data_IF_801599056066
#
_entry.id   IF_801599056066
#
_cell.length_a   1.000
_cell.length_b   1.000
_cell.length_c   1.000
_cell.angle_alpha   90.00
_cell.angle_beta   90.00
_cell.angle_gamma   90.00
#
_symmetry.space_group_name_H-M   'P 1'
#
loop_
_entity.id
_entity.type
_entity.pdbx_description
1 polymer ?
#
# COMPACT_ATOMS: atom_id res chain seq x y z
N UNK A 1 38.34 1.89 63.25
CA UNK A 1 36.86 1.09 62.98
C UNK A 1 36.18 2.14 62.11
N UNK A 2 36.37 1.92 60.77
CA UNK A 2 36.12 2.59 59.64
C UNK A 2 34.64 2.18 59.41
N UNK A 3 33.52 2.65 59.30
CA UNK A 3 32.49 2.42 58.77
C UNK A 3 32.16 2.79 56.99
N UNK A 4 31.89 2.00 56.45
CA UNK A 4 31.85 2.19 54.94
C UNK A 4 30.39 2.22 54.55
N UNK A 5 30.34 3.10 54.50
CA UNK A 5 28.56 3.05 54.29
C UNK A 5 28.21 3.09 52.35
N UNK A 6 27.83 1.65 52.38
CA UNK A 6 27.28 1.00 51.29
C UNK A 6 25.61 1.75 50.80
N UNK A 7 26.27 3.01 49.56
CA UNK A 7 25.56 3.34 48.77
C UNK A 7 24.67 2.82 48.07
N UNK A 8 23.18 2.00 47.92
CA UNK A 8 22.30 1.47 47.18
C UNK A 8 22.19 1.85 45.98
N UNK A 9 22.47 1.99 44.77
CA UNK A 9 22.26 2.42 43.61
C UNK A 9 20.63 2.00 43.53
N UNK A 10 20.04 2.08 43.16
CA UNK A 10 18.34 1.86 42.96
C UNK A 10 17.75 2.21 41.46
N UNK A 11 18.44 1.33 40.44
CA UNK A 11 18.01 1.58 38.75
C UNK A 11 16.95 1.05 38.46
N UNK A 12 15.93 2.41 38.36
CA UNK A 12 14.75 2.70 37.93
C UNK A 12 14.73 2.05 36.41
N UNK A 13 14.41 0.86 36.26
CA UNK A 13 14.15 0.63 34.78
C UNK A 13 12.91 1.13 34.34
N UNK A 14 12.84 2.07 33.81
CA UNK A 14 11.89 2.50 32.90
C UNK A 14 11.32 1.83 31.73
N UNK A 15 10.30 0.98 31.96
CA UNK A 15 10.23 0.01 30.76
C UNK A 15 8.76 1.29 29.85
N UNK A 16 9.53 1.51 28.47
CA UNK A 16 8.82 2.07 27.70
C UNK A 16 8.22 1.14 26.82
N UNK A 17 6.90 1.04 27.70
CA UNK A 17 5.71 0.03 26.53
C UNK A 17 5.33 1.16 25.17
N UNK A 18 5.39 -0.05 24.01
CA UNK A 18 5.63 0.80 22.86
C UNK A 18 3.70 1.16 22.85
N UNK A 19 3.64 2.39 22.37
CA UNK A 19 2.20 2.50 22.62
C UNK A 19 1.65 2.07 21.18
N UNK A 20 0.36 1.31 20.53
CA UNK A 20 0.65 1.04 19.59
C UNK A 20 -0.05 2.60 18.73
N UNK A 21 0.43 2.46 17.50
CA UNK A 21 0.64 3.42 16.38
C UNK A 21 -1.07 3.64 16.52
N UNK A 22 -1.97 4.81 17.24
CA UNK A 22 -3.36 4.51 17.39
C UNK A 22 -3.95 4.59 16.16
N UNK A 23 -4.99 3.87 15.67
CA UNK A 23 -5.93 3.88 15.34
C UNK A 23 -6.74 5.41 15.58
N UNK A 24 -7.14 6.35 14.60
CA UNK A 24 -7.89 7.72 15.09
C UNK A 24 -8.93 7.33 16.16
N UNK A 25 -8.97 7.76 17.25
CA UNK A 25 -9.55 7.65 18.35
C UNK A 25 -10.93 8.13 17.58
N UNK A 26 -12.11 7.72 16.92
CA UNK A 26 -13.00 8.26 16.77
C UNK A 26 -14.64 8.12 17.82
N UNK A 27 -15.27 8.94 17.66
CA UNK A 27 -16.64 9.56 18.91
C UNK A 27 -17.29 7.66 18.60
N UNK A 28 -17.90 7.94 19.93
CA UNK A 28 -18.68 6.22 20.43
C UNK A 28 -19.19 5.87 19.06
N UNK A 29 -19.44 4.42 18.92
CA UNK A 29 -19.98 3.87 17.54
C UNK A 29 -19.26 3.79 16.18
N UNK A 30 -17.84 4.76 16.68
CA UNK A 30 -16.79 4.63 14.85
C UNK A 30 -15.79 3.98 15.41
N UNK A 31 -15.65 2.64 14.87
CA UNK A 31 -14.73 1.89 14.81
C UNK A 31 -13.28 1.85 12.88
N UNK A 32 -12.47 2.47 13.90
CA UNK A 32 -11.09 2.18 12.70
C UNK A 32 -10.61 1.01 12.97
N UNK A 33 -10.00 0.39 11.34
CA UNK A 33 -8.99 -0.78 11.86
C UNK A 33 -8.16 -0.14 10.69
N UNK A 34 -6.82 -0.23 10.64
CA UNK A 34 -5.56 -0.15 9.71
C UNK A 34 -5.58 -1.48 9.36
N UNK A 35 -5.57 -1.48 7.56
CA UNK A 35 -5.30 -2.53 6.76
C UNK A 35 -4.16 -2.61 6.33
N UNK A 36 -3.40 -1.58 6.09
CA UNK A 36 -2.27 -1.51 5.78
C UNK A 36 -1.38 -0.50 6.34
N UNK A 37 -0.29 -0.55 6.48
CA UNK A 37 0.70 0.54 7.03
C UNK A 37 1.81 -0.03 6.46
N UNK A 38 2.90 1.14 5.57
CA UNK A 38 3.48 0.66 4.73
C UNK A 38 4.55 1.95 4.42
N UNK A 39 6.01 2.12 4.05
CA UNK A 39 6.74 2.79 3.68
C UNK A 39 7.22 2.47 2.35
N UNK A 40 6.90 1.65 1.73
CA UNK A 40 7.03 0.74 0.74
C UNK A 40 6.18 0.59 -0.41
N UNK A 41 6.06 0.28 -1.51
CA UNK A 41 5.70 0.09 -2.90
C UNK A 41 5.68 -1.73 -2.75
N UNK A 42 5.03 -2.40 -3.29
CA UNK A 42 4.34 -3.49 -3.41
C UNK A 42 5.88 -4.80 -4.00
N UNK A 43 6.68 -3.94 -4.61
CA UNK A 43 8.03 -4.17 -4.81
C UNK A 43 9.06 -4.24 -4.40
N UNK A 44 8.82 -3.32 -3.06
CA UNK A 44 9.54 -2.55 -1.74
C UNK A 44 10.41 -1.44 -2.12
N UNK A 45 10.50 -0.88 -3.11
CA UNK A 45 10.64 0.40 -3.36
C UNK A 45 9.74 1.31 -2.37
N UNK A 46 10.80 2.72 -1.73
CA UNK A 46 10.33 3.64 -1.22
C UNK A 46 8.95 4.31 -1.88
N UNK A 47 8.39 4.43 -1.08
CA UNK A 47 6.63 5.50 -1.54
C UNK A 47 7.49 6.90 -1.68
N UNK A 48 7.22 7.49 -3.00
CA UNK A 48 7.37 8.63 -3.08
C UNK A 48 6.28 9.78 -3.43
N UNK A 49 5.96 10.77 -3.26
CA UNK A 49 5.02 11.65 -3.21
C UNK A 49 4.68 12.46 -4.35
N UNK A 50 4.06 12.60 -5.51
CA UNK A 50 4.62 13.61 -6.39
C UNK A 50 4.72 14.90 -6.44
N UNK A 51 5.65 15.24 -6.56
CA UNK A 51 5.46 17.06 -6.50
C UNK A 51 5.34 17.93 -7.68
N UNK A 52 4.02 18.66 -7.60
CA UNK A 52 2.99 19.27 -8.43
C UNK A 52 2.04 20.24 -7.98
N UNK A 53 2.15 21.80 -9.08
CA UNK A 53 1.52 22.63 -8.36
C UNK A 53 0.20 22.62 -8.64
N UNK A 54 -0.24 21.36 -9.16
CA UNK A 54 -1.58 21.27 -9.98
C UNK A 54 -2.06 19.78 -10.07
N UNK A 55 -1.93 19.33 -8.73
CA UNK A 55 -2.64 17.90 -7.91
C UNK A 55 -4.18 17.99 -8.54
N UNK A 56 -3.80 16.15 -8.80
CA UNK A 56 -5.37 15.72 -9.65
C UNK A 56 -5.35 14.60 -9.54
N UNK A 57 -6.60 13.95 -8.19
CA UNK A 57 -6.53 12.62 -8.11
C UNK A 57 -8.06 12.13 -8.65
N UNK A 58 -7.43 10.98 -9.09
CA UNK A 58 -8.69 10.37 -10.46
C UNK A 58 -9.20 8.91 -9.26
N UNK A 59 -10.18 8.44 -9.09
CA UNK A 59 -10.71 7.45 -8.42
C UNK A 59 -11.66 6.70 -9.82
N UNK A 60 -11.37 5.38 -9.69
CA UNK A 60 -12.18 4.36 -10.74
C UNK A 60 -12.39 3.05 -10.02
N UNK A 61 -13.67 1.98 -10.57
CA UNK A 61 -13.35 1.29 -10.19
C UNK A 61 -12.87 0.04 -11.53
N UNK A 62 -12.32 -1.01 -10.99
CA UNK A 62 -12.14 -1.95 -12.07
C UNK A 62 -12.22 -3.29 -12.00
N UNK A 63 -13.10 -3.35 -13.22
CA UNK A 63 -13.81 -4.74 -12.91
C UNK A 63 -12.54 -5.93 -14.24
N UNK A 64 -11.83 -6.85 -13.20
CA UNK A 64 -11.03 -7.83 -13.98
C UNK A 64 -12.15 -9.22 -14.02
N UNK A 65 -12.17 -9.50 -15.11
CA UNK A 65 -13.35 -10.93 -15.56
C UNK A 65 -12.17 -12.10 -14.99
N UNK A 66 -13.13 -13.40 -14.73
CA UNK A 66 -12.39 -14.61 -15.17
C UNK A 66 -11.43 -14.60 -15.79
N UNK A 67 -9.80 -14.99 -15.87
CA UNK A 67 -9.43 -15.57 -16.97
C UNK A 67 -8.82 -13.80 -17.67
N UNK A 68 -9.30 -12.76 -17.57
CA UNK A 68 -8.64 -11.85 -18.05
C UNK A 68 -7.45 -10.92 -17.56
N UNK A 69 -7.08 -9.93 -17.89
CA UNK A 69 -5.60 -9.02 -17.74
C UNK A 69 -5.75 -7.41 -17.97
N UNK A 70 -4.96 -7.06 -16.47
CA UNK A 70 -4.99 -5.33 -17.00
C UNK A 70 -4.60 -4.92 -18.69
N UNK A 71 -3.20 -6.11 -18.84
CA UNK A 71 -1.95 -5.98 -19.66
C UNK A 71 -1.38 -5.23 -19.12
N UNK A 72 0.37 -5.11 -19.36
CA UNK A 72 1.08 -4.72 -19.33
C UNK A 72 1.48 -3.21 -19.19
N UNK A 73 1.15 -2.34 -18.45
CA UNK A 73 1.15 -1.12 -18.20
C UNK A 73 2.52 -0.57 -16.99
N UNK A 74 2.65 0.87 -16.88
CA UNK A 74 2.92 1.63 -15.69
C UNK A 74 2.28 2.58 -15.48
N UNK A 75 2.60 3.06 -14.28
CA UNK A 75 2.16 4.33 -13.72
C UNK A 75 3.17 5.19 -13.26
N UNK A 76 3.12 6.45 -13.71
CA UNK A 76 4.10 7.73 -13.52
C UNK A 76 3.73 8.32 -12.24
N UNK A 77 2.62 8.31 -11.77
CA UNK A 77 1.90 8.68 -10.31
C UNK A 77 2.14 7.86 -9.37
N UNK A 78 1.77 8.20 -8.35
CA UNK A 78 1.95 6.96 -7.21
C UNK A 78 0.23 6.41 -7.22
N UNK A 79 0.25 5.45 -7.27
CA UNK A 79 -1.42 4.85 -7.10
C UNK A 79 -1.81 3.93 -6.04
N UNK A 80 -2.82 3.93 -5.56
CA UNK A 80 -3.00 2.68 -4.68
C UNK A 80 -5.07 1.96 -4.89
N UNK A 81 -4.80 1.39 -4.63
CA UNK A 81 -5.62 0.42 -5.03
C UNK A 81 -6.69 -0.22 -3.30
N UNK A 82 -7.84 -1.00 -3.55
CA UNK A 82 -7.92 -1.74 -2.53
C UNK A 82 -9.38 -2.67 -3.35
N UNK A 83 -9.10 -3.96 -3.06
CA UNK A 83 -9.55 -5.09 -3.61
C UNK A 83 -10.71 -5.37 -2.28
N UNK A 84 -12.27 -4.90 -3.55
CA UNK A 84 -13.40 -5.06 -2.97
C UNK A 84 -14.19 -6.90 -2.83
N UNK A 85 -13.15 -6.99 -3.88
CA UNK A 85 -14.00 -9.02 -4.10
C UNK A 85 -12.47 -9.30 -5.13
N UNK A 86 -12.87 -10.80 -5.08
CA UNK A 86 -11.72 -11.23 -5.81
C UNK A 86 -10.52 -11.95 -5.30
N UNK A 87 -9.59 -12.30 -6.01
CA UNK A 87 -8.10 -12.52 -6.01
C UNK A 87 -7.52 -12.20 -7.47
N UNK A 88 -6.89 -10.94 -7.50
CA UNK A 88 -5.57 -10.60 -7.92
C UNK A 88 -3.72 -11.00 -7.78
N UNK A 89 -3.44 -11.67 -8.98
CA UNK A 89 -1.95 -11.69 -9.07
C UNK A 89 -1.57 -10.67 -10.12
N UNK A 90 -0.56 -10.11 -9.53
CA UNK A 90 0.12 -9.15 -9.94
C UNK A 90 1.78 -9.24 -10.42
N UNK A 91 1.87 -9.35 -11.71
CA UNK A 91 2.85 -9.92 -12.03
C UNK A 91 3.85 -8.48 -12.68
N UNK A 92 5.28 -8.19 -12.25
CA UNK A 92 5.98 -7.28 -11.69
C UNK A 92 7.28 -7.23 -12.16
N UNK A 93 7.61 -6.56 -13.70
CA UNK A 93 8.92 -6.69 -14.43
C UNK A 93 10.43 -6.63 -13.43
N UNK A 94 10.79 -7.73 -13.71
CA UNK A 94 12.13 -7.91 -12.92
C UNK A 94 12.02 -8.04 -11.03
N UNK A 95 10.80 -8.37 -10.89
CA UNK A 95 10.13 -9.18 -9.23
C UNK A 95 9.62 -10.25 -9.39
N UNK A 96 9.40 -10.46 -8.17
CA UNK A 96 8.50 -11.96 -8.29
C UNK A 96 6.70 -11.36 -8.50
N UNK A 97 5.90 -12.01 -8.58
CA UNK A 97 4.50 -11.83 -8.17
C UNK A 97 4.17 -11.73 -7.02
N UNK A 98 3.07 -10.73 -7.10
CA UNK A 98 2.71 -10.43 -5.36
C UNK A 98 1.11 -10.76 -5.83
N UNK A 99 0.40 -11.62 -4.46
CA UNK A 99 -1.17 -11.94 -4.54
C UNK A 99 -1.95 -10.72 -3.75
N UNK A 100 -3.02 -10.38 -4.47
CA UNK A 100 -3.96 -10.04 -3.36
C UNK A 100 -5.10 -10.40 -3.16
N UNK A 101 -6.24 -10.47 -2.16
CA UNK A 101 -7.15 -10.62 -2.07
C UNK A 101 -8.16 -9.87 -1.21
N UNK A 102 -9.89 -10.40 -1.43
CA UNK A 102 -10.70 -9.02 -0.70
C UNK A 102 -10.03 -8.65 0.62
N UNK A 103 -10.56 -7.44 0.66
CA UNK A 103 -10.14 -6.78 1.92
C UNK A 103 -8.24 -5.89 1.72
N UNK A 104 -7.38 -6.18 0.67
CA UNK A 104 -6.18 -6.10 1.08
C UNK A 104 -6.23 -4.54 0.38
N UNK A 105 -4.92 -3.84 0.92
CA UNK A 105 -5.01 -2.86 0.22
C UNK A 105 -3.65 -2.98 -0.42
N UNK A 106 -3.19 -2.09 -1.67
CA UNK A 106 -2.31 -2.27 -2.75
C UNK A 106 -1.39 -1.05 -2.84
N UNK A 107 -0.49 -1.19 -2.76
CA UNK A 107 0.38 0.24 -2.92
C UNK A 107 1.28 -0.22 -3.81
N UNK A 108 0.69 0.10 -5.47
CA UNK A 108 1.54 0.16 -6.31
C UNK A 108 2.66 0.44 -6.91
N UNK A 109 3.53 -0.42 -7.80
CA UNK A 109 4.70 0.29 -8.12
C UNK A 109 4.81 1.47 -8.93
N UNK A 110 5.49 2.22 -9.24
CA UNK A 110 5.78 3.12 -9.72
C UNK A 110 6.62 3.28 -10.95
N UNK A 111 6.42 3.94 -12.33
CA UNK A 111 7.35 3.53 -13.51
C UNK A 111 7.98 1.97 -13.56
N UNK A 112 7.60 1.44 -13.06
CA UNK A 112 7.55 -0.30 -13.16
C UNK A 112 6.51 -0.80 -14.17
N UNK A 113 6.54 -1.55 -15.04
CA UNK A 113 5.89 -2.03 -15.83
C UNK A 113 5.26 -3.32 -14.72
N UNK A 114 4.64 -3.48 -14.77
CA UNK A 114 3.21 -4.52 -14.48
C UNK A 114 2.22 -4.83 -14.97
N UNK A 115 1.22 -5.91 -14.46
CA UNK A 115 0.50 -6.62 -15.25
C UNK A 115 -0.55 -7.97 -14.21
N UNK A 116 -1.52 -7.37 -14.04
CA UNK A 116 -2.35 -7.67 -13.25
C UNK A 116 -3.44 -8.78 -13.78
N UNK A 117 -3.88 -9.97 -12.85
CA UNK A 117 -4.18 -11.28 -13.95
C UNK A 117 -5.35 -11.81 -12.92
N UNK A 118 -6.62 -12.19 -13.02
CA UNK A 118 -7.29 -12.74 -12.42
C UNK A 118 -7.76 -13.93 -12.98
N UNK A 119 -7.05 -15.05 -11.61
CA UNK A 119 -7.02 -16.45 -11.87
C UNK A 119 -7.77 -17.12 -11.41
N UNK A 120 -8.94 -16.60 -10.83
CA UNK A 120 -10.20 -16.74 -9.98
C UNK A 120 -11.16 -17.08 -10.93
N UNK A 121 -12.36 -17.60 -10.30
CA UNK A 121 -13.58 -18.29 -10.73
C UNK A 121 -14.57 -17.24 -11.38
N UNK A 122 -13.87 -15.73 -10.15
CA UNK A 122 -15.06 -14.46 -9.58
C UNK A 122 -14.60 -13.32 -10.67
N UNK A 123 -15.08 -12.00 -10.61
CA UNK A 123 -14.48 -10.55 -11.03
C UNK A 123 -13.98 -10.53 -9.86
N UNK A 124 -12.74 -9.72 -10.34
CA UNK A 124 -11.78 -8.63 -9.28
C UNK A 124 -12.39 -7.65 -9.72
N UNK A 125 -12.96 -7.11 -8.12
CA UNK A 125 -13.22 -5.65 -8.25
C UNK A 125 -12.05 -4.97 -7.71
N UNK A 126 -11.62 -3.77 -8.00
CA UNK A 126 -11.30 -2.88 -7.47
C UNK A 126 -11.83 -1.43 -6.75
N UNK A 127 -11.12 -0.59 -6.03
CA UNK A 127 -11.43 0.41 -6.09
C UNK A 127 -9.52 1.31 -6.00
N UNK A 128 -9.91 2.37 -7.54
CA UNK A 128 -8.13 3.04 -7.60
C UNK A 128 -7.75 4.35 -7.29
N UNK A 129 -6.97 4.86 -6.88
CA UNK A 129 -6.81 5.75 -6.55
C UNK A 129 -5.63 6.24 -6.98
N UNK A 130 -5.32 6.95 -8.33
CA UNK A 130 -4.43 7.67 -8.85
C UNK A 130 -4.03 9.16 -8.06
N UNK A 131 -3.21 9.25 -7.47
CA UNK A 131 -2.78 10.54 -6.83
C UNK A 131 -1.45 11.15 -7.93
N UNK A 132 -2.11 11.77 -9.26
CA UNK A 132 -1.65 12.62 -9.74
C UNK A 132 -1.69 14.29 -9.96
N UNK A 133 -0.83 14.33 -11.14
CA UNK A 133 -1.04 16.08 -11.58
C UNK A 133 -1.94 15.81 -13.10
N UNK A 134 -2.25 17.45 -13.28
CA UNK A 134 -2.77 18.07 -14.21
C UNK A 134 -1.83 17.42 -15.87
N UNK A 135 -2.73 17.04 -16.64
CA UNK A 135 -2.10 16.45 -17.76
C UNK A 135 -1.12 15.15 -17.80
N UNK A 136 -0.74 14.82 -17.01
CA UNK A 136 0.09 13.95 -16.56
C UNK A 136 -0.96 12.22 -16.38
N UNK A 137 -0.45 10.94 -17.43
CA UNK A 137 -0.87 10.36 -17.26
C UNK A 137 -1.21 9.30 -16.54
N UNK A 138 -2.46 8.73 -16.08
CA UNK A 138 -2.43 7.94 -14.81
C UNK A 138 -1.90 6.54 -15.43
N UNK A 139 -2.15 6.04 -16.76
CA UNK A 139 -1.62 4.59 -17.19
C UNK A 139 -0.90 4.98 -18.26
N UNK A 140 0.43 4.23 -18.58
CA UNK A 140 1.26 4.17 -19.59
C UNK A 140 1.44 2.49 -19.99
N UNK A 141 0.35 2.65 -21.42
CA UNK A 141 0.53 1.15 -22.26
C UNK A 141 2.13 0.61 -22.30
N UNK A 142 2.83 -0.70 -22.28
CA UNK A 142 3.58 -0.99 -22.61
C UNK A 142 3.01 -1.46 -24.07
N UNK A 143 3.72 -1.09 -25.03
CA UNK A 143 3.72 -2.37 -26.29
C UNK A 143 4.38 -3.50 -25.97
N UNK A 144 3.32 -4.13 -26.39
CA UNK A 144 3.42 -5.72 -26.52
C UNK A 144 5.18 -5.94 -26.93
N UNK A 145 5.80 -6.83 -26.13
CA UNK A 145 6.89 -7.55 -26.51
C UNK A 145 6.83 -8.37 -27.93
#
# INVERSE_FOLDING_TARGET
MVLIKSRMWVWVVILLLPFPAGAAEYDTGVQGKVILQTEATTNGDPITYLKTDHPKITVMTVDIAPGAKTGWHSHSVPVYAYVMSGHLTVEIEGGKPAEFKEGDAIIEVVNTRHNGTNNGKIPVKLVVFYTGGKDIPNVIKADQP
#
